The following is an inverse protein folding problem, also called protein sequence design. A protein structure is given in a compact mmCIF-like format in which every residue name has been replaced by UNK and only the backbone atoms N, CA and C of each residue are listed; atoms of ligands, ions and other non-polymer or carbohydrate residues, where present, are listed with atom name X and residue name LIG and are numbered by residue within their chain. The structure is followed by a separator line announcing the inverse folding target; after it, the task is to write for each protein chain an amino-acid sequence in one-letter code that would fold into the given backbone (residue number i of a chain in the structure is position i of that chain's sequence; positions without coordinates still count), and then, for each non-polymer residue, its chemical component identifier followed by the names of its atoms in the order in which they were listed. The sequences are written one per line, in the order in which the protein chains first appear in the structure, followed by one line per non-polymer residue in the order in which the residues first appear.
data_IF_091618132679
#
_entry.id   IF_091618132679
#
_cell.length_a   1.000
_cell.length_b   1.000
_cell.length_c   1.000
_cell.angle_alpha   90.00
_cell.angle_beta   90.00
_cell.angle_gamma   90.00
#
_symmetry.space_group_name_H-M   'P 1'
#
loop_
_entity.id
_entity.type
_entity.pdbx_description
1 polymer ?
#
# COMPACT_ATOMS: atom_id res chain seq x y z
N UNK A 1 18.77 -5.19 4.04
CA UNK A 1 18.35 -5.00 2.35
C UNK A 1 18.83 -5.54 2.02
N UNK A 2 17.78 -6.32 0.28
CA UNK A 2 18.07 -6.95 -0.30
C UNK A 2 18.26 -6.36 -1.66
N UNK A 3 18.87 -6.64 -2.73
CA UNK A 3 18.46 -6.27 -3.81
C UNK A 3 18.72 -7.94 -4.97
N UNK A 4 17.58 -7.99 -5.94
CA UNK A 4 17.45 -9.46 -6.47
C UNK A 4 18.67 -9.09 -7.76
N UNK A 5 19.26 -10.10 -8.10
CA UNK A 5 19.62 -9.88 -9.51
C UNK A 5 18.80 -10.51 -10.23
N UNK A 6 19.01 -9.30 -11.82
CA UNK A 6 17.75 -9.31 -12.67
C UNK A 6 16.39 -8.85 -13.02
N UNK A 7 16.19 -8.05 -10.95
CA UNK A 7 15.20 -7.19 -10.84
C UNK A 7 15.56 -5.82 -10.36
N UNK A 8 16.21 -5.28 -11.40
CA UNK A 8 16.82 -3.52 -11.31
C UNK A 8 15.62 -3.22 -10.68
N UNK A 9 15.51 -1.75 -9.28
CA UNK A 9 14.71 -0.78 -9.01
C UNK A 9 14.00 -2.01 -8.07
N UNK A 10 14.20 -3.22 -7.77
CA UNK A 10 13.48 -4.23 -6.66
C UNK A 10 14.71 -3.65 -5.19
N UNK A 11 13.73 -3.47 -4.22
CA UNK A 11 14.81 -3.62 -2.75
C UNK A 11 13.86 -4.01 -2.13
N UNK A 12 14.28 -4.88 -1.37
CA UNK A 12 13.28 -5.72 0.20
C UNK A 12 14.30 -5.20 1.42
N UNK A 13 13.76 -4.48 2.06
CA UNK A 13 13.80 -4.38 3.79
C UNK A 13 13.35 -5.82 4.68
N UNK A 14 14.00 -7.10 4.86
CA UNK A 14 13.41 -7.97 5.57
C UNK A 14 13.56 -7.15 7.14
N UNK A 15 12.54 -7.58 8.06
CA UNK A 15 12.13 -6.85 9.62
C UNK A 15 12.72 -5.56 9.69
N UNK A 16 11.99 -4.92 8.51
CA UNK A 16 11.90 -3.39 8.27
C UNK A 16 11.48 -2.27 9.59
N UNK A 17 10.83 -3.44 10.70
CA UNK A 17 10.21 -3.07 11.90
C UNK A 17 9.99 -4.10 12.88
N UNK A 18 10.29 -3.44 14.02
CA UNK A 18 9.76 -4.89 15.26
C UNK A 18 8.00 -5.28 15.34
N UNK A 19 8.50 -6.62 16.07
CA UNK A 19 6.52 -7.22 15.35
C UNK A 19 6.03 -6.47 16.54
N UNK A 20 6.24 -5.60 17.62
CA UNK A 20 5.18 -4.41 18.16
C UNK A 20 4.88 -3.34 17.44
N UNK A 21 5.49 -2.67 16.42
CA UNK A 21 5.00 -1.85 15.58
C UNK A 21 4.75 -2.64 14.65
N UNK A 22 4.67 -3.61 14.01
CA UNK A 22 3.99 -4.41 13.05
C UNK A 22 2.86 -4.28 13.39
N UNK A 23 2.05 -4.86 14.46
CA UNK A 23 1.10 -4.88 15.22
C UNK A 23 -0.06 -3.84 15.27
N UNK A 24 1.43 -2.91 15.60
CA UNK A 24 0.19 -1.44 15.91
C UNK A 24 0.01 -0.39 14.34
N UNK A 25 0.92 -0.69 13.36
CA UNK A 25 0.82 -0.90 11.94
C UNK A 25 -0.86 -1.43 11.21
N UNK A 26 -0.96 -2.65 11.95
CA UNK A 26 -1.74 -3.90 11.53
C UNK A 26 -3.27 -3.35 12.25
N UNK A 27 -3.16 -2.65 13.27
CA UNK A 27 -4.41 -1.94 13.97
C UNK A 27 -4.90 -0.71 13.74
N UNK A 28 -4.08 -0.12 12.88
CA UNK A 28 -4.34 1.29 12.59
C UNK A 28 -4.81 1.29 11.02
N UNK A 29 -4.32 0.54 10.10
CA UNK A 29 -4.55 -0.12 9.53
C UNK A 29 -6.35 -0.49 9.28
N UNK A 30 -6.25 -1.12 10.45
CA UNK A 30 -7.89 -1.33 10.36
C UNK A 30 -8.93 -0.65 11.05
N UNK A 31 -7.81 0.28 11.81
CA UNK A 31 -9.01 0.98 13.00
C UNK A 31 -9.33 1.95 12.53
N UNK A 32 -8.16 2.84 11.55
CA UNK A 32 -7.91 4.50 11.44
C UNK A 32 -8.34 4.33 9.93
N UNK A 33 -7.15 3.73 9.18
CA UNK A 33 -7.16 3.41 7.59
C UNK A 33 -8.10 2.64 6.72
N UNK A 34 -8.75 2.44 7.07
CA UNK A 34 -10.18 1.39 6.59
C UNK A 34 -11.46 2.50 7.05
N UNK A 35 -11.62 3.90 8.07
CA UNK A 35 -12.52 4.89 8.11
C UNK A 35 -11.78 6.25 7.64
N UNK A 36 -13.56 6.46 7.89
CA UNK A 36 -13.14 8.63 7.98
C UNK A 36 -12.58 8.91 9.06
N UNK A 37 -11.94 9.83 9.35
CA UNK A 37 -11.44 10.52 7.91
C UNK A 37 -10.66 10.22 7.04
N UNK A 38 -9.38 9.17 7.36
CA UNK A 38 -8.47 8.82 6.74
C UNK A 38 -8.62 7.84 5.53
N UNK A 39 -10.24 7.26 5.34
CA UNK A 39 -10.65 6.61 4.25
C UNK A 39 -11.38 7.25 3.37
N UNK A 40 -11.21 7.65 2.48
CA UNK A 40 -11.63 8.52 1.39
C UNK A 40 -13.15 7.51 0.25
N UNK A 41 -12.25 6.53 -0.03
CA UNK A 41 -13.13 5.68 -0.94
C UNK A 41 -12.71 3.93 -0.37
N UNK A 42 -13.41 3.34 0.08
CA UNK A 42 -13.54 1.68 0.16
C UNK A 42 -14.22 0.72 -1.27
N UNK A 43 -13.79 -0.66 -1.21
CA UNK A 43 -14.91 -1.06 -1.97
C UNK A 43 -16.19 -1.43 -1.85
N UNK A 44 -16.15 -0.99 -0.22
CA UNK A 44 -17.75 -1.53 0.55
C UNK A 44 -18.79 -0.38 -0.15
N UNK A 45 -18.18 0.94 -0.21
CA UNK A 45 -19.13 1.99 -0.41
C UNK A 45 -17.76 3.28 -0.93
N UNK A 46 -19.22 4.58 -1.83
CA UNK A 46 -18.61 5.31 -2.15
C UNK A 46 -18.44 6.42 -1.33
N UNK A 47 -19.86 5.91 -0.04
CA UNK A 47 -19.71 7.47 1.21
C UNK A 47 -19.36 7.17 2.07
N UNK A 48 -18.38 8.21 2.04
CA UNK A 48 -17.18 8.45 3.08
C UNK A 48 -17.58 7.79 4.97
N UNK A 49 -18.53 8.50 5.04
CA UNK A 49 -19.23 8.02 6.44
C UNK A 49 -19.74 6.59 6.53
N UNK A 50 -20.10 5.84 5.44
CA UNK A 50 -20.18 4.73 6.05
C UNK A 50 -19.47 3.55 6.81
N UNK A 51 -18.37 3.87 6.70
CA UNK A 51 -17.24 3.14 7.31
C UNK A 51 -16.88 3.77 8.53
N UNK A 52 -17.55 4.41 9.38
CA UNK A 52 -17.27 5.59 10.28
C UNK A 52 -17.31 4.85 11.47
N UNK A 53 -17.72 3.96 11.90
CA UNK A 53 -17.91 3.08 13.10
C UNK A 53 -17.86 1.43 12.74
N UNK A 54 -17.38 1.08 11.09
CA UNK A 54 -17.18 -0.23 10.98
C UNK A 54 -16.70 -1.18 12.01
N UNK A 55 -14.94 -1.05 12.39
CA UNK A 55 -14.55 -1.79 12.92
C UNK A 55 -14.76 -1.99 14.28
N UNK A 56 -15.51 -0.18 15.06
CA UNK A 56 -15.88 -0.87 16.34
C UNK A 56 -17.24 -1.22 16.74
N UNK A 57 -18.29 -1.42 15.87
CA UNK A 57 -19.71 -2.65 15.82
C UNK A 57 -18.92 -3.94 15.68
N UNK A 58 -17.92 -3.79 14.61
CA UNK A 58 -17.36 -5.47 13.92
C UNK A 58 -16.67 -6.18 15.14
N UNK A 59 -15.58 -5.34 15.90
CA UNK A 59 -15.27 -5.85 16.95
C UNK A 59 -16.05 -6.14 18.69
N UNK A 60 -16.98 -4.72 19.05
CA UNK A 60 -17.59 -4.93 20.26
C UNK A 60 -18.93 -5.99 20.22
N UNK A 61 -19.79 -5.40 18.97
CA UNK A 61 -21.03 -6.38 19.13
C UNK A 61 -21.08 -6.54 17.70
N UNK A 62 -20.67 -8.02 17.05
CA UNK A 62 -21.27 -8.79 16.15
C UNK A 62 -21.91 -8.99 15.52
N UNK A 63 -22.78 -8.23 15.28
CA UNK A 63 -23.47 -7.77 14.42
C UNK A 63 -23.58 -8.24 13.28
N UNK A 64 -24.40 -8.83 12.33
CA UNK A 64 -24.17 -9.92 11.30
C UNK A 64 -23.92 -9.08 10.05
N UNK A 65 -24.48 -7.69 9.68
CA UNK A 65 -23.74 -6.37 8.68
C UNK A 65 -22.02 -6.17 8.93
N UNK A 66 -22.56 -5.44 10.54
CA UNK A 66 -20.73 -4.62 10.47
C UNK A 66 -20.33 -5.46 10.06
N UNK A 67 -19.93 -7.19 10.96
CA UNK A 67 -19.34 -7.87 10.75
C UNK A 67 -18.69 -8.52 9.35
N UNK A 68 -20.00 -8.99 8.39
CA UNK A 68 -19.92 -9.18 6.64
C UNK A 68 -19.41 -7.84 6.50
N UNK A 69 -19.53 -6.90 6.73
CA UNK A 69 -18.82 -5.42 5.86
C UNK A 69 -17.45 -5.18 6.00
N UNK A 70 -17.05 -5.64 7.16
CA UNK A 70 -15.84 -5.65 7.85
C UNK A 70 -14.76 -6.57 7.12
N UNK A 71 -15.24 -8.01 6.83
CA UNK A 71 -15.16 -9.31 6.08
C UNK A 71 -15.24 -9.01 4.63
N UNK A 72 -15.94 -8.16 4.19
CA UNK A 72 -16.19 -7.67 2.53
C UNK A 72 -15.03 -6.46 2.74
N UNK A 73 -14.97 -6.08 3.69
CA UNK A 73 -13.44 -5.16 2.80
C UNK A 73 -12.16 -5.22 2.09
N UNK A 74 -11.59 -4.60 0.94
CA UNK A 74 -11.00 -5.16 0.15
C UNK A 74 -9.44 -3.99 0.09
N UNK A 75 -9.79 -2.96 -0.03
CA UNK A 75 -9.33 -1.66 -0.10
C UNK A 75 -9.36 -0.75 0.27
N UNK A 76 -8.95 0.11 1.23
CA UNK A 76 -8.88 1.76 1.83
C UNK A 76 -7.98 2.51 0.99
N UNK A 77 -8.67 4.03 0.52
CA UNK A 77 -7.45 4.43 0.26
C UNK A 77 -7.09 5.35 1.27
N UNK A 78 -5.87 6.28 1.21
CA UNK A 78 -5.59 7.22 2.72
C UNK A 78 -5.02 7.85 2.06
N UNK A 79 -5.13 9.72 1.86
CA UNK A 79 -4.68 10.89 1.77
C UNK A 79 -5.10 11.01 0.64
N UNK A 80 -4.42 11.80 -0.65
CA UNK A 80 -5.38 12.07 -1.68
C UNK A 80 -5.35 10.86 -2.73
N UNK A 81 -6.75 10.99 -3.21
CA UNK A 81 -7.35 9.76 -3.58
C UNK A 81 -7.05 9.93 -5.32
N UNK A 82 -6.86 8.39 -6.16
CA UNK A 82 -6.79 8.54 -7.24
C UNK A 82 -7.93 7.55 -7.47
N UNK A 83 -8.80 7.96 -8.16
CA UNK A 83 -10.21 7.43 -8.83
C UNK A 83 -9.51 6.60 -9.96
N UNK A 84 -9.43 5.21 -9.72
CA UNK A 84 -8.98 4.08 -10.63
C UNK A 84 -9.80 3.95 -12.00
N UNK A 85 -11.25 4.15 -12.06
CA UNK A 85 -12.33 4.69 -13.08
C UNK A 85 -11.97 5.75 -13.95
N UNK A 86 -11.39 6.93 -13.86
CA UNK A 86 -11.52 8.26 -14.43
C UNK A 86 -10.48 8.52 -14.49
N UNK A 87 -9.09 7.73 -13.74
CA UNK A 87 -7.70 7.35 -13.99
C UNK A 87 -7.03 8.87 -13.34
N UNK A 88 -7.82 9.55 -12.60
CA UNK A 88 -7.26 10.73 -12.20
C UNK A 88 -7.57 10.96 -10.57
N UNK A 89 -6.67 11.95 -10.09
CA UNK A 89 -6.98 12.21 -8.56
C UNK A 89 -8.00 13.27 -8.47
N UNK A 90 -8.53 13.28 -7.74
CA UNK A 90 -9.76 14.16 -7.24
C UNK A 90 -9.28 15.17 -6.41
N UNK A 91 -9.54 16.09 -6.93
CA UNK A 91 -9.03 17.28 -6.17
C UNK A 91 -10.65 18.10 -5.72
N UNK A 92 -10.80 17.28 -4.37
CA UNK A 92 -12.13 17.78 -3.48
C UNK A 92 -11.31 18.77 -2.00
N UNK A 93 -11.50 19.82 -2.15
CA UNK A 93 -11.03 20.35 -0.78
C UNK A 93 -11.14 19.97 0.41
N UNK A 94 -11.85 19.05 0.37
CA UNK A 94 -12.34 17.92 1.97
C UNK A 94 -11.43 17.03 2.30
N UNK A 95 -10.61 16.75 1.36
CA UNK A 95 -9.44 15.60 1.17
C UNK A 95 -8.14 15.64 1.90
N UNK A 96 -8.35 14.31 3.41
CA UNK A 96 -7.28 14.76 4.19
C UNK A 96 -6.04 14.98 3.58
N UNK A 97 -4.62 15.21 3.88
CA UNK A 97 -3.32 14.71 3.72
C UNK A 97 -3.44 13.50 4.35
N UNK A 98 -1.80 12.90 3.32
CA UNK A 98 -1.36 11.31 3.86
C UNK A 98 -1.27 11.71 5.46
N UNK A 99 -2.21 10.80 6.46
CA UNK A 99 -1.23 10.99 7.86
C UNK A 99 0.31 10.97 8.26
N UNK A 100 0.25 11.63 8.70
CA UNK A 100 2.10 12.27 8.99
C UNK A 100 2.82 11.25 9.38
N UNK A 101 2.22 9.96 9.87
CA UNK A 101 3.24 8.83 10.69
C UNK A 101 3.37 7.81 8.86
N UNK A 102 2.56 7.97 8.15
CA UNK A 102 2.52 7.04 7.11
C UNK A 102 4.16 7.62 6.26
N UNK A 103 4.02 9.31 5.54
CA UNK A 103 4.89 9.96 5.30
C UNK A 103 6.07 10.05 5.98
N UNK A 104 6.43 9.48 7.85
CA UNK A 104 6.97 9.51 8.28
C UNK A 104 7.87 8.01 8.09
N UNK A 105 6.93 7.15 8.07
CA UNK A 105 7.42 5.61 7.72
C UNK A 105 7.85 5.45 6.21
N UNK A 106 7.35 6.13 5.20
CA UNK A 106 7.94 6.02 3.71
C UNK A 106 9.50 6.96 3.95
N UNK A 107 9.42 8.10 4.73
CA UNK A 107 11.24 8.97 4.85
C UNK A 107 12.23 7.95 5.43
N UNK A 108 11.36 7.10 5.96
CA UNK A 108 12.42 6.43 7.04
C UNK A 108 13.14 4.84 6.40
N UNK A 109 11.70 4.31 5.54
CA UNK A 109 12.59 3.67 4.19
C UNK A 109 13.45 4.36 3.34
N UNK A 110 12.79 5.04 2.84
CA UNK A 110 14.04 6.14 2.21
C UNK A 110 14.84 6.52 2.41
N UNK A 111 15.35 6.56 3.72
CA UNK A 111 16.63 6.60 4.00
C UNK A 111 17.30 5.34 4.26
N UNK A 112 16.80 4.55 4.75
CA UNK A 112 17.17 3.01 4.86
C UNK A 112 17.59 2.57 3.75
N UNK A 113 16.85 2.91 2.26
CA UNK A 113 17.45 2.70 0.74
C UNK A 113 18.24 3.50 0.50
N UNK A 114 18.89 4.84 0.73
CA UNK A 114 19.59 5.33 0.63
C UNK A 114 18.74 6.60 -0.88
N UNK A 115 17.57 6.52 -0.96
CA UNK A 115 16.70 6.96 -1.56
C UNK A 115 16.41 8.44 -1.66
N UNK A 116 16.62 9.03 -0.07
CA UNK A 116 15.57 10.50 0.49
C UNK A 116 15.95 11.47 -0.28
N UNK A 117 17.44 11.54 -0.70
CA UNK A 117 17.70 13.29 -1.73
C UNK A 117 17.04 12.98 -3.18
N UNK A 118 16.49 11.99 -3.53
CA UNK A 118 16.27 11.62 -4.76
C UNK A 118 14.72 11.29 -4.76
N UNK A 119 13.81 11.56 -3.77
CA UNK A 119 12.25 11.06 -3.63
C UNK A 119 11.86 12.28 -3.51
N UNK A 120 10.21 12.53 -3.81
CA UNK A 120 9.29 12.94 -3.20
C UNK A 120 8.44 12.36 -2.02
N UNK A 121 8.31 13.45 -1.05
CA UNK A 121 7.87 12.83 0.21
C UNK A 121 5.80 11.95 -0.53
N UNK A 122 5.22 11.37 0.17
CA UNK A 122 4.26 10.06 -0.03
C UNK A 122 3.24 11.33 0.00
N UNK A 123 2.07 11.20 -1.05
CA UNK A 123 1.05 12.29 -0.93
C UNK A 123 -0.12 10.88 -0.74
N UNK A 124 -0.03 9.94 -1.44
CA UNK A 124 -1.12 8.81 -1.28
C UNK A 124 -0.67 7.90 -0.33
N UNK A 125 -2.09 6.81 -0.39
CA UNK A 125 -1.80 5.62 0.44
C UNK A 125 -2.94 4.37 0.25
N UNK A 126 -2.77 2.67 -0.28
CA UNK A 126 -3.72 2.39 -0.48
C UNK A 126 -3.85 1.09 0.89
N UNK A 127 -4.35 0.65 1.52
CA UNK A 127 -4.17 -0.31 2.11
C UNK A 127 -5.18 -1.71 1.51
N UNK A 128 -4.37 -2.66 1.17
CA UNK A 128 -5.24 -3.73 1.07
C UNK A 128 -5.33 -4.56 2.02
N UNK A 129 -6.54 -4.94 2.25
CA UNK A 129 -6.97 -6.32 2.83
C UNK A 129 -7.74 -7.73 2.40
N UNK A 130 -6.53 -8.88 2.66
CA UNK A 130 -6.46 -9.76 1.54
C UNK A 130 -6.84 -11.50 2.62
N UNK A 131 -8.30 -11.29 2.98
CA UNK A 131 -8.66 -12.46 3.58
C UNK A 131 -8.30 -13.48 3.27
N UNK A 132 -8.19 -15.14 3.77
CA UNK A 132 -7.69 -16.21 3.32
C UNK A 132 -8.18 -16.56 2.22
N UNK A 133 -7.25 -17.22 1.14
CA UNK A 133 -7.62 -17.36 -0.31
C UNK A 133 -8.21 -16.30 -1.39
N UNK A 134 -7.72 -15.34 -1.23
CA UNK A 134 -8.03 -13.92 -1.96
C UNK A 134 -6.61 -13.94 -2.54
N UNK A 135 -6.44 -13.39 -3.81
CA UNK A 135 -5.43 -12.83 -4.52
C UNK A 135 -5.77 -11.58 -5.33
N UNK A 136 -4.42 -11.07 -5.42
CA UNK A 136 -4.69 -9.67 -6.66
C UNK A 136 -3.99 -10.46 -7.82
N UNK A 137 -4.10 -9.95 -8.91
CA UNK A 137 -3.70 -10.39 -10.72
C UNK A 137 -2.63 -9.48 -10.57
N UNK A 138 -2.06 -10.16 -11.72
CA UNK A 138 -0.98 -9.21 -12.36
C UNK A 138 -1.37 -7.96 -12.65
N UNK A 139 -1.07 -6.99 -12.43
CA UNK A 139 -0.74 -5.34 -13.09
C UNK A 139 -0.04 -4.63 -13.17
N UNK A 140 0.75 -3.35 -13.57
CA UNK A 140 1.18 -2.41 -13.32
C UNK A 140 0.56 -1.30 -12.65
N UNK A 141 1.27 -0.87 -11.53
CA UNK A 141 1.31 0.44 -11.14
C UNK A 141 1.60 1.56 -11.86
N UNK A 142 0.92 2.10 -12.72
CA UNK A 142 1.10 2.89 -13.80
C UNK A 142 -0.19 4.05 -13.71
N UNK A 143 -0.74 4.59 -12.53
CA UNK A 143 -1.36 5.59 -12.18
C UNK A 143 -1.27 6.88 -11.77
N UNK A 144 0.01 6.89 -11.76
CA UNK A 144 0.77 8.27 -11.00
C UNK A 144 1.33 8.93 -12.21
N UNK A 145 0.71 10.20 -12.42
CA UNK A 145 1.58 11.10 -13.33
C UNK A 145 3.24 11.15 -13.26
N UNK A 146 3.72 10.92 -11.86
CA UNK A 146 5.26 10.86 -11.47
C UNK A 146 5.56 9.40 -11.43
N UNK A 147 6.08 8.73 -12.40
CA UNK A 147 6.58 7.19 -12.62
C UNK A 147 8.13 7.04 -12.26
N UNK A 148 8.55 8.09 -11.39
CA UNK A 148 10.05 8.00 -11.12
C UNK A 148 10.41 7.84 -9.97
N UNK A 149 9.07 7.93 -9.06
CA UNK A 149 9.16 8.40 -7.55
C UNK A 149 9.26 6.61 -7.48
N UNK A 150 9.83 6.22 -6.10
CA UNK A 150 9.55 4.39 -6.04
C UNK A 150 8.34 4.19 -5.00
N UNK A 151 7.39 3.03 -5.49
CA UNK A 151 6.22 2.63 -4.17
C UNK A 151 7.25 1.94 -3.68
N UNK A 152 6.41 2.51 -1.73
CA UNK A 152 6.91 1.21 -0.64
C UNK A 152 5.65 0.66 -0.44
N UNK A 153 6.08 -0.73 -0.41
CA UNK A 153 4.65 -1.31 -0.04
C UNK A 153 4.81 -2.44 1.23
N UNK A 154 4.38 -2.32 2.36
CA UNK A 154 4.55 -3.07 3.65
C UNK A 154 3.84 -3.80 3.63
N UNK A 155 4.43 -5.18 4.30
CA UNK A 155 3.28 -6.07 4.38
C UNK A 155 3.32 -6.63 6.00
N UNK A 156 2.07 -6.50 6.32
CA UNK A 156 1.33 -7.14 7.07
C UNK A 156 0.42 -8.59 7.68
N UNK A 157 0.91 -9.82 8.67
CA UNK A 157 -0.14 -10.65 8.82
C UNK A 157 0.52 -11.96 8.26
N UNK A 158 -0.64 -12.79 7.52
CA UNK A 158 -0.32 -13.76 6.77
C UNK A 158 0.57 -13.59 5.65
N UNK A 159 1.86 -14.45 5.79
CA UNK A 159 2.43 -14.59 4.48
C UNK A 159 2.10 -14.64 3.42
N UNK A 160 2.31 -14.28 2.18
CA UNK A 160 2.13 -14.56 1.03
C UNK A 160 2.97 -14.65 -0.14
N UNK A 161 2.89 -14.87 -1.38
CA UNK A 161 3.88 -15.15 -2.42
C UNK A 161 3.29 -13.76 -3.33
N UNK A 162 4.46 -13.09 -3.51
CA UNK A 162 4.66 -12.17 -4.29
C UNK A 162 5.38 -11.99 -5.69
N UNK A 163 4.59 -11.96 -7.00
CA UNK A 163 5.55 -12.47 -8.05
C UNK A 163 5.68 -11.06 -9.03
N UNK A 164 7.25 -10.62 -8.83
CA UNK A 164 7.51 -9.46 -9.36
C UNK A 164 7.65 -10.08 -10.65
N UNK A 165 7.11 -9.32 -11.47
CA UNK A 165 6.98 -9.60 -13.39
C UNK A 165 8.03 -8.69 -14.06
N UNK A 166 8.37 -8.53 -15.32
CA UNK A 166 8.66 -7.60 -15.99
C UNK A 166 7.62 -6.84 -16.73
N UNK A 167 8.32 -6.04 -17.98
CA UNK A 167 7.52 -5.08 -18.27
C UNK A 167 6.43 -5.64 -19.59
N UNK A 168 6.20 -6.62 -19.77
CA UNK A 168 5.14 -7.70 -20.32
C UNK A 168 5.07 -8.68 -19.68
N UNK A 169 3.74 -8.94 -19.67
CA UNK A 169 2.96 -10.13 -19.29
C UNK A 169 3.75 -11.84 -19.36
N UNK A 170 4.25 -11.80 -21.06
CA UNK A 170 5.08 -12.87 -21.09
C UNK A 170 6.38 -13.11 -20.30
N UNK A 171 6.68 -12.16 -19.92
CA UNK A 171 8.39 -12.35 -18.70
C UNK A 171 7.49 -13.21 -17.68
N UNK A 172 8.26 -14.47 -16.98
CA UNK A 172 8.08 -15.42 -16.26
C UNK A 172 8.79 -14.76 -14.63
N UNK A 173 7.17 -14.53 -14.02
CA UNK A 173 7.67 -13.54 -12.64
C UNK A 173 8.55 -14.46 -11.76
N UNK A 174 9.89 -13.80 -11.08
CA UNK A 174 10.13 -14.27 -9.96
C UNK A 174 9.21 -14.24 -8.65
N UNK A 175 8.80 -15.52 -7.50
CA UNK A 175 8.18 -15.54 -6.60
C UNK A 175 9.13 -15.16 -5.68
N UNK A 176 8.71 -14.42 -4.97
CA UNK A 176 9.01 -14.25 -3.44
C UNK A 176 8.01 -13.87 -2.46
N UNK A 177 8.50 -14.50 -1.13
CA UNK A 177 7.62 -14.89 -0.04
C UNK A 177 8.01 -13.88 0.64
N UNK A 178 6.91 -13.32 1.28
CA UNK A 178 6.27 -11.96 1.49
C UNK A 178 6.36 -12.28 3.27
N UNK A 179 6.45 -12.39 4.15
CA UNK A 179 6.40 -12.14 5.68
C UNK A 179 5.86 -10.98 6.21
N UNK A 180 5.04 -11.01 7.48
CA UNK A 180 4.94 -9.71 8.25
C UNK A 180 5.96 -9.10 8.62
N UNK A 181 6.16 -7.66 8.24
CA UNK A 181 7.08 -6.73 8.47
C UNK A 181 8.00 -6.74 7.39
N UNK A 182 7.89 -6.98 6.22
CA UNK A 182 8.60 -6.83 4.77
C UNK A 182 8.40 -5.42 4.36
N UNK A 183 9.14 -4.99 3.84
CA UNK A 183 8.73 -3.32 3.49
C UNK A 183 9.65 -3.85 1.91
N UNK A 184 8.50 -3.61 1.12
CA UNK A 184 9.20 -4.02 -0.61
C UNK A 184 9.57 -2.10 -1.26
N UNK A 185 10.58 -1.76 -2.02
CA UNK A 185 10.74 -0.56 -2.54
C UNK A 185 10.96 -1.02 -4.36
N UNK A 186 10.09 -0.38 -4.65
CA UNK A 186 10.18 -0.53 -6.41
C UNK A 186 9.98 0.67 -7.11
N UNK A 187 10.97 0.89 -8.09
CA UNK A 187 11.43 2.31 -8.97
C UNK A 187 11.37 1.29 -9.86
N UNK A 188 10.80 2.65 -11.01
CA UNK A 188 11.08 2.39 -12.63
C UNK A 188 12.69 2.61 -13.02
N UNK A 189 13.28 1.40 -13.13
CA UNK A 189 14.63 2.25 -13.67
C UNK A 189 13.98 3.08 -14.72
N UNK A 190 14.68 4.45 -14.68
CA UNK A 190 14.69 5.15 -16.14
C UNK A 190 16.01 4.42 -16.43
N UNK A 191 15.79 3.91 -17.82
CA UNK A 191 17.18 3.27 -18.61
C UNK A 191 18.68 4.61 -17.69
N UNK A 192 19.43 4.40 -17.51
CA UNK A 192 20.50 4.93 -17.59
C UNK A 192 20.69 5.16 -18.74
N UNK A 193 21.03 6.12 -19.70
CA UNK A 193 21.49 6.48 -21.19
C UNK A 193 22.87 6.88 -20.57
N UNK A 194 23.66 6.12 -20.10
CA UNK A 194 25.35 5.85 -20.66
C UNK A 194 25.22 6.96 -21.41
N UNK A 195 26.11 8.34 -20.95
CA UNK A 195 26.67 9.27 -21.53
C UNK A 195 28.08 8.33 -21.68
N UNK A 196 28.24 7.88 -23.13
CA UNK A 196 29.58 7.86 -23.62
C UNK A 196 29.56 9.48 -24.38
#
# INVERSE_FOLDING_TARGET
MFEIDGLPGLCILINAMPRSTQVEWAFRAVREYSQNPFTNVSNLTKERDATKNMWKHAWKEPCEASWKAFHALRWANVGRHYDWTEREYLDTPDMPPLPLELEQLVHEVFEMTGMLATCKAAESGIVNFYPAGTMMGGHLDNAEDDMVNPIVSLSLGTQCIYLQGGLTRETPPTPLWLCSGIAIVTSMMVASTAQL
#
